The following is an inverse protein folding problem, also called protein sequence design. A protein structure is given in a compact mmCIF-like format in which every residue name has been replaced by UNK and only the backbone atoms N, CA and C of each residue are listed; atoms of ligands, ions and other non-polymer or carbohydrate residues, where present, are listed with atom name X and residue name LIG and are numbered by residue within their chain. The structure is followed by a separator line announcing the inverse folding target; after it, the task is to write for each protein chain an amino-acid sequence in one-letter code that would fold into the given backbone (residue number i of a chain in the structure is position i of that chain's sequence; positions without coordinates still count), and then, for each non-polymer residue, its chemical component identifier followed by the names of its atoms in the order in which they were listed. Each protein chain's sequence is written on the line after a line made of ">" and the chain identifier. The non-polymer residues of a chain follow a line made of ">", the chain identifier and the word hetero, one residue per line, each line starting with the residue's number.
data_IF_465109836714
#
_entry.id   IF_465109836714
#
_cell.length_a   1.000
_cell.length_b   1.000
_cell.length_c   1.000
_cell.angle_alpha   90.00
_cell.angle_beta   90.00
_cell.angle_gamma   90.00
#
_symmetry.space_group_name_H-M   'P 1'
#
loop_
_entity.id
_entity.type
_entity.pdbx_description
1 polymer ?
#
# COMPACT_ATOMS: atom_id res chain seq x y z
N UNK A 1 -22.60 54.34 -3.20
CA UNK A 1 -22.59 52.68 -3.37
C UNK A 1 -23.69 52.10 -2.38
N UNK A 2 -24.75 51.06 -2.73
CA UNK A 2 -25.35 50.41 -1.46
C UNK A 2 -24.83 49.85 -0.56
N UNK A 3 -24.67 50.39 0.37
CA UNK A 3 -24.03 49.62 2.22
C UNK A 3 -24.25 48.27 1.89
N UNK A 4 -25.39 46.92 1.26
CA UNK A 4 -25.58 46.13 1.26
C UNK A 4 -24.41 44.98 0.00
N UNK A 5 -24.04 45.89 -0.68
CA UNK A 5 -23.44 45.45 -2.20
C UNK A 5 -22.00 44.94 -1.53
N UNK A 6 -21.28 46.25 -0.21
CA UNK A 6 -19.84 46.06 0.17
C UNK A 6 -20.26 45.34 1.21
N UNK A 7 -20.99 45.24 1.91
CA UNK A 7 -21.50 44.09 3.27
C UNK A 7 -21.59 42.29 2.21
N UNK A 8 -22.16 42.35 1.74
CA UNK A 8 -22.82 41.08 0.26
C UNK A 8 -21.13 40.77 0.09
N UNK A 9 -20.32 41.46 -0.57
CA UNK A 9 -19.15 40.81 -1.02
C UNK A 9 -18.26 40.93 -0.15
N UNK A 10 -17.82 41.88 1.00
CA UNK A 10 -16.97 41.49 2.10
C UNK A 10 -17.31 39.53 2.55
N UNK A 11 -18.50 39.30 3.08
CA UNK A 11 -18.95 38.36 3.56
C UNK A 11 -18.79 37.20 2.00
N UNK A 12 -19.21 37.40 0.95
CA UNK A 12 -18.21 36.21 0.18
C UNK A 12 -17.10 36.02 -0.31
N UNK A 13 -16.37 37.30 -0.10
CA UNK A 13 -14.76 37.53 0.25
C UNK A 13 -14.52 36.34 1.30
N UNK A 14 -14.80 36.82 2.17
CA UNK A 14 -14.33 36.24 3.53
C UNK A 14 -14.55 34.81 3.80
N UNK A 15 -15.56 34.29 3.27
CA UNK A 15 -16.11 32.50 3.28
C UNK A 15 -15.14 32.19 1.90
N UNK A 16 -14.64 32.78 0.53
CA UNK A 16 -13.89 32.17 -0.61
C UNK A 16 -12.53 31.94 0.46
N UNK A 17 -11.89 33.16 0.96
CA UNK A 17 -10.88 32.72 1.65
C UNK A 17 -10.94 31.32 2.75
N UNK A 18 -11.72 31.65 3.42
CA UNK A 18 -11.49 30.60 3.95
C UNK A 18 -11.68 29.03 3.80
N UNK A 19 -12.82 28.81 2.97
CA UNK A 19 -12.40 27.47 2.37
C UNK A 19 -11.60 27.28 1.40
N UNK A 20 -11.25 28.35 1.07
CA UNK A 20 -9.45 28.34 0.33
C UNK A 20 -8.54 27.81 1.20
N UNK A 21 -8.50 28.73 2.20
CA UNK A 21 -7.36 28.23 3.41
C UNK A 21 -7.59 27.01 3.51
N UNK A 22 -8.90 26.33 4.28
CA UNK A 22 -8.79 24.98 4.66
C UNK A 22 -8.39 24.28 3.27
N UNK A 23 -8.57 24.53 2.08
CA UNK A 23 -8.22 23.49 1.32
C UNK A 23 -6.69 23.14 1.03
N UNK A 24 -6.19 24.57 1.12
CA UNK A 24 -4.62 25.04 0.86
C UNK A 24 -4.16 24.21 1.51
N UNK A 25 -4.69 24.18 2.92
CA UNK A 25 -4.19 23.60 4.39
C UNK A 25 -3.97 22.14 4.24
N UNK A 26 -4.71 21.83 3.55
CA UNK A 26 -4.98 20.24 3.60
C UNK A 26 -4.26 19.93 2.46
N UNK A 27 -4.24 20.61 1.24
CA UNK A 27 -3.42 20.70 0.20
C UNK A 27 -1.63 20.68 0.03
N UNK A 28 -1.32 21.13 1.39
CA UNK A 28 -0.11 21.60 1.49
C UNK A 28 0.02 20.58 2.94
N UNK A 29 -0.57 19.90 3.95
CA UNK A 29 0.23 19.20 5.24
C UNK A 29 0.97 18.75 4.49
N UNK A 30 1.04 17.33 3.69
CA UNK A 30 1.88 16.41 3.34
C UNK A 30 3.47 16.95 2.48
N UNK A 31 3.30 18.26 2.52
CA UNK A 31 4.19 18.90 1.35
C UNK A 31 5.03 19.47 2.15
N UNK A 32 4.54 20.38 3.37
CA UNK A 32 4.66 21.20 3.98
C UNK A 32 5.22 20.92 5.16
N UNK A 33 4.44 19.93 5.69
CA UNK A 33 4.86 19.57 7.38
C UNK A 33 3.93 20.97 8.45
N UNK A 34 5.46 21.18 9.26
CA UNK A 34 5.49 22.05 10.17
C UNK A 34 5.15 23.63 9.54
N UNK A 35 5.55 23.95 8.95
CA UNK A 35 5.55 25.01 8.21
C UNK A 35 4.14 25.46 6.92
N UNK A 36 3.29 24.32 7.13
CA UNK A 36 1.83 24.54 6.47
C UNK A 36 1.22 25.71 6.56
N UNK A 37 0.71 25.35 8.68
CA UNK A 37 -0.25 26.54 8.72
C UNK A 37 0.45 28.10 8.80
N UNK A 38 1.87 28.56 9.12
CA UNK A 38 2.03 29.86 8.69
C UNK A 38 1.91 30.36 7.17
N UNK A 39 2.05 29.43 6.38
CA UNK A 39 2.57 29.54 5.24
C UNK A 39 0.76 30.01 4.48
N UNK A 40 -0.14 29.08 4.97
CA UNK A 40 -1.68 29.57 4.83
C UNK A 40 -2.19 30.43 4.99
N UNK A 41 -1.55 30.94 6.26
CA UNK A 41 -2.26 32.00 6.94
C UNK A 41 -1.73 32.87 6.24
N UNK A 42 -0.68 33.12 5.90
CA UNK A 42 0.10 33.77 4.90
C UNK A 42 -0.46 34.27 4.05
N UNK A 43 -1.04 33.19 2.89
CA UNK A 43 -1.45 32.72 1.49
C UNK A 43 -2.70 33.57 1.91
N UNK A 44 -3.59 33.21 2.88
CA UNK A 44 -4.99 33.99 2.85
C UNK A 44 -5.19 35.00 3.33
N UNK A 45 -3.71 35.52 4.09
CA UNK A 45 -3.91 37.07 3.97
C UNK A 45 -3.38 38.18 3.03
N UNK A 46 -2.66 37.40 2.41
CA UNK A 46 -2.34 38.35 0.86
C UNK A 46 -3.93 37.84 0.19
N UNK A 47 -4.71 36.99 -0.24
CA UNK A 47 -5.43 36.98 -0.90
C UNK A 47 -6.67 37.79 -0.31
N UNK A 48 -7.11 38.12 0.72
CA UNK A 48 -8.07 38.42 1.19
C UNK A 48 -7.49 39.76 1.05
N UNK A 49 -6.14 40.44 1.54
CA UNK A 49 -5.70 42.15 1.61
C UNK A 49 -5.20 42.45 0.45
N UNK A 50 -5.08 41.57 -0.65
CA UNK A 50 -4.97 42.24 -2.36
C UNK A 50 -7.07 42.34 -2.87
N UNK A 51 -7.03 41.54 -2.56
CA UNK A 51 -8.64 41.43 -3.45
C UNK A 51 -9.44 42.68 -2.89
N UNK A 52 -9.30 42.51 -1.62
CA UNK A 52 -9.73 44.09 -0.59
C UNK A 52 -9.47 45.74 -1.16
N UNK A 53 -7.77 45.47 -1.29
CA UNK A 53 -7.18 46.69 -2.03
C UNK A 53 -8.17 46.96 -3.91
N UNK A 54 -7.86 46.02 -4.37
CA UNK A 54 -7.99 45.97 -5.83
C UNK A 54 -9.25 46.28 -5.67
N UNK A 55 -10.47 45.90 -4.65
CA UNK A 55 -12.04 46.92 -4.82
C UNK A 55 -12.29 48.04 -4.14
N UNK A 56 -11.05 48.66 -3.64
CA UNK A 56 -10.98 49.93 -2.93
C UNK A 56 -10.13 51.04 -3.96
N UNK A 57 -9.04 49.96 -4.69
CA UNK A 57 -8.48 50.82 -5.90
C UNK A 57 -9.74 51.37 -7.42
N UNK A 58 -10.20 50.27 -7.09
CA UNK A 58 -11.48 50.34 -8.55
C UNK A 58 -12.43 51.26 -8.32
N UNK A 59 -13.15 51.58 -6.76
CA UNK A 59 -13.60 52.54 -6.53
C UNK A 59 -13.55 53.75 -6.53
N UNK A 60 -11.79 53.82 -6.25
CA UNK A 60 -10.94 55.29 -6.17
C UNK A 60 -9.82 55.66 -7.29
N UNK A 61 -10.71 55.15 -8.05
CA UNK A 61 -9.83 55.18 -10.00
C UNK A 61 -8.21 55.35 -9.39
N UNK A 62 -7.61 54.54 -8.40
CA UNK A 62 -6.22 54.18 -8.53
C UNK A 62 -5.88 52.94 -9.21
N UNK A 63 -4.23 53.19 -9.56
CA UNK A 63 -3.24 51.74 -10.22
C UNK A 63 -4.12 50.58 -9.19
N UNK A 64 -4.22 49.33 -9.76
CA UNK A 64 -4.54 48.41 -9.53
C UNK A 64 -3.34 47.23 -10.18
N UNK A 65 -2.57 47.71 -10.96
CA UNK A 65 -1.44 46.21 -11.23
C UNK A 65 -0.56 45.93 -10.63
N UNK A 66 -0.39 46.63 -9.27
CA UNK A 66 0.92 46.38 -8.39
C UNK A 66 -0.47 44.88 -7.31
N UNK A 67 -1.35 45.15 -7.02
CA UNK A 67 -2.41 44.01 -6.26
C UNK A 67 -2.73 43.13 -7.31
N UNK A 68 -3.37 43.23 -8.57
CA UNK A 68 -3.20 41.99 -9.40
C UNK A 68 -2.25 41.06 -9.55
N UNK A 69 -0.93 41.70 -10.03
CA UNK A 69 0.29 40.82 -9.59
C UNK A 69 0.76 40.27 -8.64
N UNK A 70 0.65 40.83 -7.49
CA UNK A 70 0.84 40.33 -5.74
C UNK A 70 -0.48 39.02 -5.84
N UNK A 71 -1.64 39.62 -5.97
CA UNK A 71 -2.55 38.50 -5.89
C UNK A 71 -2.45 37.10 -6.92
N UNK A 72 -2.49 37.50 -8.46
CA UNK A 72 -1.86 36.38 -8.74
C UNK A 72 -1.21 35.38 -8.27
N UNK A 73 0.10 35.83 -8.08
CA UNK A 73 0.77 35.00 -7.60
C UNK A 73 1.03 34.14 -6.34
N UNK A 74 -0.24 35.03 -5.65
CA UNK A 74 -0.46 34.25 -4.03
C UNK A 74 -1.99 33.09 -4.49
N UNK A 75 -3.00 33.57 -5.83
CA UNK A 75 -3.72 32.87 -5.99
C UNK A 75 -3.09 31.29 -6.87
N UNK A 76 -1.82 31.82 -7.45
CA UNK A 76 -1.58 30.67 -8.39
C UNK A 76 -1.49 29.13 -6.97
N UNK A 77 -0.35 30.00 -6.07
CA UNK A 77 0.08 29.28 -4.80
C UNK A 77 -1.13 28.13 -4.67
N UNK A 78 -2.23 28.77 -4.10
CA UNK A 78 -3.78 28.91 -3.53
C UNK A 78 -4.14 27.86 -4.77
N UNK A 79 -4.52 27.98 -5.57
CA UNK A 79 -5.32 26.92 -6.93
C UNK A 79 -4.35 25.77 -6.95
N UNK A 80 -3.11 26.52 -6.86
CA UNK A 80 -1.86 24.72 -6.82
C UNK A 80 -2.30 23.82 -5.70
N UNK A 81 -2.49 24.37 -4.27
CA UNK A 81 -2.39 23.65 -3.57
C UNK A 81 -3.77 23.06 -3.06
N UNK A 82 -4.78 23.89 -3.22
CA UNK A 82 -6.53 23.02 -3.22
C UNK A 82 -6.60 22.19 -4.74
N UNK A 83 -5.81 22.46 -5.59
CA UNK A 83 -6.05 21.29 -6.73
C UNK A 83 -5.42 20.25 -6.21
N UNK A 84 -4.29 20.09 -5.30
CA UNK A 84 -3.33 18.80 -4.82
C UNK A 84 -4.58 18.59 -3.56
N UNK A 85 -5.36 18.78 -3.34
CA UNK A 85 -6.33 18.56 -2.51
C UNK A 85 -7.30 17.76 -2.95
N UNK A 86 -7.78 18.28 -4.14
CA UNK A 86 -9.25 17.69 -4.60
C UNK A 86 -9.02 17.00 -5.31
N UNK A 87 -7.67 16.87 -6.35
CA UNK A 87 -7.25 15.98 -7.13
C UNK A 87 -6.87 13.97 -6.40
N UNK A 88 -6.63 14.74 -5.12
CA UNK A 88 -6.11 13.44 -4.14
C UNK A 88 -7.28 12.84 -3.39
N UNK A 89 -8.03 13.37 -3.14
CA UNK A 89 -9.24 13.13 -2.80
C UNK A 89 -10.75 12.14 -4.26
N UNK A 90 -10.15 13.21 -5.24
CA UNK A 90 -11.24 12.21 -6.33
C UNK A 90 -10.57 11.03 -6.60
N UNK A 91 -8.79 11.20 -6.81
CA UNK A 91 -8.70 10.13 -7.19
C UNK A 91 -8.07 8.86 -6.08
N UNK A 92 -8.76 9.23 -5.12
CA UNK A 92 -7.78 8.24 -3.67
C UNK A 92 -7.91 6.74 -3.57
N UNK A 93 -9.25 6.47 -3.86
CA UNK A 93 -9.53 4.96 -3.99
C UNK A 93 -9.16 4.40 -5.18
N UNK A 94 -9.33 5.18 -6.50
CA UNK A 94 -8.72 4.36 -7.64
C UNK A 94 -7.36 4.19 -7.78
N UNK A 95 -6.46 5.11 -7.32
CA UNK A 95 -5.10 4.89 -6.73
C UNK A 95 -4.51 4.36 -6.08
N UNK A 96 -5.53 4.11 -4.75
CA UNK A 96 -4.60 3.14 -3.38
C UNK A 96 -5.22 2.16 -4.34
N UNK A 97 -6.44 1.67 -4.76
CA UNK A 97 -6.91 0.30 -5.31
C UNK A 97 -5.50 -0.17 -6.68
N UNK A 98 -4.84 0.24 -7.55
CA UNK A 98 -4.54 0.27 -8.65
C UNK A 98 -2.99 -0.13 -7.96
N UNK A 99 -2.22 1.03 -7.19
CA UNK A 99 -1.01 0.56 -6.36
C UNK A 99 -0.81 -0.47 -5.57
N UNK A 100 -2.29 -0.92 -4.32
CA UNK A 100 -2.18 -1.88 -3.60
C UNK A 100 -2.44 -3.43 -4.51
N UNK A 101 -3.17 -3.02 -6.05
CA UNK A 101 -3.02 -4.62 -6.88
C UNK A 101 -1.94 -4.81 -7.44
N UNK A 102 -1.02 -3.58 -8.55
CA UNK A 102 0.33 -3.81 -8.43
C UNK A 102 1.19 -4.54 -7.21
N UNK A 103 1.24 -3.88 -6.42
CA UNK A 103 2.55 -4.20 -5.33
C UNK A 103 1.86 -5.32 -4.82
N UNK A 104 0.29 -6.09 -4.22
CA UNK A 104 0.50 -7.02 -3.65
C UNK A 104 0.50 -8.44 -4.97
N UNK A 105 0.76 -7.73 -6.14
CA UNK A 105 1.04 -8.72 -7.50
C UNK A 105 2.58 -9.00 -7.71
N UNK A 106 3.71 -8.20 -7.18
CA UNK A 106 4.67 -8.52 -7.16
C UNK A 106 5.04 -9.32 -5.58
N UNK A 107 4.49 -8.90 -4.64
CA UNK A 107 4.74 -9.78 -3.20
C UNK A 107 4.51 -11.01 -3.16
N UNK A 108 3.34 -11.83 -3.85
CA UNK A 108 2.74 -12.46 -3.91
C UNK A 108 3.72 -13.68 -4.97
N UNK A 109 4.25 -12.82 -6.01
CA UNK A 109 4.59 -13.45 -6.89
C UNK A 109 6.27 -14.13 -6.61
N UNK A 110 7.12 -12.66 -5.56
CA UNK A 110 8.18 -13.15 -5.46
C UNK A 110 8.05 -14.33 -4.12
N UNK A 111 7.41 -14.00 -3.45
CA UNK A 111 7.29 -14.77 -1.95
C UNK A 111 7.14 -16.33 -2.52
N UNK A 112 5.78 -16.38 -3.47
CA UNK A 112 5.08 -17.86 -3.86
C UNK A 112 6.48 -18.15 -4.63
N UNK A 113 7.20 -17.49 -5.45
CA UNK A 113 8.89 -18.26 -6.13
C UNK A 113 9.62 -18.17 -5.30
N UNK A 114 9.71 -17.83 -4.30
CA UNK A 114 10.40 -18.43 -2.64
C UNK A 114 10.34 -19.84 -2.48
N UNK A 115 8.88 -19.77 -1.99
CA UNK A 115 8.12 -20.97 -1.26
C UNK A 115 8.46 -22.32 -2.58
N UNK A 116 8.39 -21.67 -4.04
CA UNK A 116 8.71 -23.06 -4.47
C UNK A 116 10.19 -23.51 -4.97
N UNK A 117 10.99 -22.58 -4.94
CA UNK A 117 12.51 -22.60 -4.74
C UNK A 117 12.99 -23.61 -3.42
N UNK A 118 12.25 -23.05 -2.28
CA UNK A 118 12.70 -23.33 -0.97
C UNK A 118 12.06 -25.19 -0.80
N UNK A 119 10.69 -25.46 -1.72
CA UNK A 119 10.37 -26.73 -1.64
C UNK A 119 11.23 -27.57 -2.45
N UNK A 120 12.06 -26.97 -3.14
CA UNK A 120 12.57 -28.26 -4.17
C UNK A 120 13.74 -28.21 -4.01
N UNK A 121 14.64 -28.06 -2.92
CA UNK A 121 15.98 -28.49 -2.12
C UNK A 121 16.05 -29.57 -1.51
N UNK A 122 17.16 -30.10 -1.65
CA UNK A 122 17.21 -31.46 -1.52
C UNK A 122 16.81 -32.20 -0.07
N UNK A 123 17.21 -31.17 0.80
CA UNK A 123 17.14 -31.34 2.00
C UNK A 123 15.66 -31.44 2.37
N UNK A 124 14.72 -30.50 1.89
CA UNK A 124 13.09 -30.49 2.08
C UNK A 124 12.57 -31.52 1.19
N UNK A 125 13.14 -32.45 -0.17
CA UNK A 125 12.40 -33.34 -0.61
C UNK A 125 12.74 -34.77 -0.07
N UNK A 126 14.20 -34.90 0.60
CA UNK A 126 14.49 -36.23 1.29
C UNK A 126 13.66 -36.28 2.64
N UNK A 127 13.70 -34.72 3.29
CA UNK A 127 12.74 -34.88 4.69
C UNK A 127 11.36 -35.32 4.52
N UNK A 128 10.64 -34.85 3.58
CA UNK A 128 9.07 -35.29 2.76
C UNK A 128 9.21 -36.60 2.47
N UNK A 129 10.35 -37.35 1.50
CA UNK A 129 10.19 -38.79 1.70
C UNK A 129 10.37 -39.62 2.56
N UNK A 130 11.45 -39.20 3.44
CA UNK A 130 11.30 -39.74 4.35
C UNK A 130 10.08 -39.66 5.44
N UNK A 131 9.58 -39.00 5.52
CA UNK A 131 8.18 -38.92 6.62
C UNK A 131 6.68 -39.49 5.74
N UNK A 132 7.25 -39.71 4.45
CA UNK A 132 6.59 -39.98 3.48
C UNK A 132 6.52 -41.86 3.76
N UNK A 133 7.54 -42.45 3.59
CA UNK A 133 7.74 -43.80 3.78
C UNK A 133 7.49 -44.48 5.11
N UNK A 134 7.87 -43.17 5.96
CA UNK A 134 7.49 -43.88 7.28
C UNK A 134 6.48 -43.94 7.93
N UNK A 135 5.59 -43.29 6.84
CA UNK A 135 4.12 -43.25 7.05
C UNK A 135 3.24 -44.90 7.05
N UNK A 136 3.99 -44.89 5.35
CA UNK A 136 3.44 -46.34 4.70
C UNK A 136 3.63 -47.24 5.56
N UNK A 137 5.14 -47.43 6.27
CA UNK A 137 5.50 -48.00 6.91
C UNK A 137 4.75 -48.16 8.41
N UNK A 138 4.52 -47.37 9.00
CA UNK A 138 3.53 -47.61 9.85
C UNK A 138 2.60 -48.14 9.59
N UNK A 139 1.47 -46.92 8.53
CA UNK A 139 0.37 -47.68 8.07
C UNK A 139 0.39 -49.10 8.38
N UNK A 140 1.26 -50.16 7.28
CA UNK A 140 1.02 -51.45 7.15
C UNK A 140 1.43 -52.21 8.82
N UNK A 141 2.66 -51.76 9.47
CA UNK A 141 2.68 -52.19 10.63
C UNK A 141 1.25 -52.26 11.56
N UNK A 142 0.67 -51.48 11.57
CA UNK A 142 -0.56 -51.05 12.22
C UNK A 142 -1.86 -52.14 11.57
N UNK A 143 -1.73 -52.45 10.07
CA UNK A 143 -2.48 -53.62 9.77
C UNK A 143 -1.98 -54.71 10.04
N UNK A 144 -0.84 -55.05 9.83
CA UNK A 144 -0.22 -56.17 10.25
C UNK A 144 -0.53 -56.80 12.36
N UNK A 145 -0.43 -55.79 12.86
CA UNK A 145 -0.41 -55.93 14.31
C UNK A 145 -1.84 -56.66 14.64
N UNK A 146 -2.79 -55.53 14.10
CA UNK A 146 -4.18 -55.76 13.95
C UNK A 146 -5.04 -56.94 13.35
N UNK A 147 -4.32 -57.50 12.94
CA UNK A 147 -4.99 -58.66 11.75
C UNK A 147 -5.67 -59.81 13.16
N UNK A 148 -7.36 -59.90 13.00
CA UNK A 148 -8.31 -59.85 13.94
C UNK A 148 -7.93 -61.27 14.16
N UNK A 149 -7.24 -61.93 13.11
CA UNK A 149 -7.24 -63.53 13.09
C UNK A 149 -5.39 -63.82 13.57
N UNK A 150 -4.73 -62.99 13.62
CA UNK A 150 -3.29 -63.38 14.14
C UNK A 150 -3.02 -61.74 14.55
N UNK A 151 -3.54 -61.74 16.29
CA UNK A 151 -3.02 -60.34 16.58
C UNK A 151 -1.65 -60.49 17.60
N UNK A 152 -1.13 -59.48 17.37
CA UNK A 152 0.39 -59.42 17.78
C UNK A 152 1.68 -59.55 16.34
N UNK A 153 2.97 -59.60 16.90
CA UNK A 153 3.91 -59.38 15.76
C UNK A 153 4.24 -60.56 15.28
N UNK A 154 4.55 -60.34 14.01
CA UNK A 154 4.58 -62.16 12.92
C UNK A 154 5.81 -61.96 12.42
N UNK A 155 6.06 -62.57 11.56
CA UNK A 155 7.35 -62.44 10.40
C UNK A 155 7.09 -61.35 9.71
N UNK A 156 5.93 -60.83 9.52
CA UNK A 156 6.08 -59.77 8.54
C UNK A 156 5.55 -58.60 9.49
N UNK A 157 5.24 -58.34 9.91
CA UNK A 157 5.12 -57.39 11.05
C UNK A 157 6.58 -56.64 11.82
N UNK A 158 7.66 -58.05 11.80
CA UNK A 158 8.93 -57.61 11.91
C UNK A 158 10.07 -57.39 10.39
N UNK A 159 9.27 -57.68 9.46
CA UNK A 159 9.99 -57.03 7.88
C UNK A 159 9.38 -55.44 8.26
N UNK A 160 8.35 -55.09 8.04
CA UNK A 160 7.66 -53.30 8.35
C UNK A 160 8.84 -52.93 9.54
N UNK A 161 9.02 -53.45 11.10
CA UNK A 161 9.94 -52.83 11.58
C UNK A 161 11.15 -52.38 11.20
N UNK A 162 11.86 -53.69 10.73
CA UNK A 162 13.21 -53.80 9.66
C UNK A 162 13.16 -52.78 8.79
N UNK A 163 12.43 -52.29 8.39
CA UNK A 163 11.96 -51.47 7.05
C UNK A 163 12.03 -50.03 7.35
N UNK A 164 11.78 -49.75 8.34
CA UNK A 164 11.44 -48.68 9.67
C UNK A 164 12.86 -48.16 10.21
N UNK A 165 13.32 -49.35 10.75
CA UNK A 165 14.41 -48.68 11.07
C UNK A 165 15.96 -48.95 9.60
N UNK A 166 15.55 -49.20 9.09
CA UNK A 166 16.11 -49.14 7.80
C UNK A 166 16.03 -47.94 7.20
N UNK A 167 14.98 -46.57 7.45
CA UNK A 167 14.47 -45.78 6.57
C UNK A 167 14.99 -44.62 7.80
N UNK A 168 15.24 -44.93 8.94
CA UNK A 168 15.98 -44.12 9.96
C UNK A 168 17.18 -44.13 10.09
N UNK A 169 18.03 -45.41 9.26
CA UNK A 169 19.40 -45.79 9.31
C UNK A 169 19.78 -46.47 10.81
N UNK A 170 18.81 -46.70 11.35
CA UNK A 170 19.34 -46.73 13.32
C UNK A 170 17.76 -47.77 13.54
N UNK A 171 18.35 -48.52 14.93
CA UNK A 171 17.16 -49.20 15.38
C UNK A 171 16.25 -48.52 15.86
N UNK A 172 15.24 -48.40 16.32
CA UNK A 172 14.42 -47.33 17.34
C UNK A 172 14.46 -47.68 18.53
N UNK A 173 14.41 -48.94 19.02
CA UNK A 173 14.65 -49.33 20.69
C UNK A 173 14.74 -50.69 20.64
N UNK A 174 14.73 -50.89 22.07
CA UNK A 174 14.72 -52.85 22.64
C UNK A 174 13.42 -53.02 23.32
N UNK A 175 12.70 -52.55 22.43
CA UNK A 175 11.12 -53.02 23.39
C UNK A 175 10.47 -54.33 23.24
N UNK A 176 10.14 -54.94 24.25
CA UNK A 176 9.69 -56.34 24.00
C UNK A 176 8.67 -56.15 23.09
N UNK A 177 8.66 -57.39 21.79
CA UNK A 177 7.80 -57.29 20.87
C UNK A 177 6.50 -58.21 21.30
N UNK A 178 5.66 -57.52 21.17
CA UNK A 178 4.05 -58.47 21.38
C UNK A 178 4.30 -59.89 20.48
N UNK A 179 4.00 -60.72 21.12
CA UNK A 179 3.89 -62.24 20.63
C UNK A 179 2.70 -62.09 19.99
N UNK A 180 2.76 -63.31 18.67
CA UNK A 180 0.69 -63.84 18.05
C UNK A 180 0.11 -64.23 19.54
N UNK A 181 -0.98 -63.49 19.22
CA UNK A 181 -1.79 -63.72 20.48
C UNK A 181 -2.14 -63.03 21.50
N UNK A 182 -0.91 -61.82 21.69
CA UNK A 182 -1.47 -61.22 22.86
C UNK A 182 -2.45 -60.20 22.67
N UNK A 183 -3.19 -59.41 23.54
CA UNK A 183 -3.83 -58.92 23.94
C UNK A 183 -4.27 -57.37 22.98
N UNK A 184 -5.55 -57.49 22.90
CA UNK A 184 -4.95 -55.93 21.65
C UNK A 184 -4.86 -54.79 22.29
N UNK A 185 -5.03 -54.83 23.69
CA UNK A 185 -4.24 -53.58 24.32
C UNK A 185 -2.89 -53.40 24.45
N UNK A 186 -2.21 -54.75 24.47
CA UNK A 186 -0.96 -54.59 25.14
C UNK A 186 -0.39 -54.46 23.18
N UNK A 187 -0.84 -54.47 22.18
CA UNK A 187 -0.73 -54.63 21.01
C UNK A 187 -0.83 -53.16 20.65
N UNK A 188 -1.65 -52.57 20.77
CA UNK A 188 -2.12 -50.75 20.52
C UNK A 188 -0.84 -49.98 21.16
N UNK A 189 -0.93 -50.73 22.69
CA UNK A 189 0.48 -49.55 23.40
C UNK A 189 1.76 -49.78 23.12
N UNK A 190 1.91 -50.96 22.55
CA UNK A 190 3.41 -51.14 22.03
C UNK A 190 3.43 -50.26 20.67
N UNK A 191 2.46 -50.30 19.90
CA UNK A 191 2.35 -49.92 18.85
C UNK A 191 2.67 -48.12 18.75
N UNK A 192 1.96 -47.48 19.46
CA UNK A 192 1.64 -46.30 20.35
C UNK A 192 3.44 -45.70 20.51
N UNK A 193 3.62 -46.73 21.31
CA UNK A 193 5.13 -46.21 21.82
C UNK A 193 6.15 -46.49 21.27
N UNK A 194 6.40 -47.47 20.07
CA UNK A 194 7.26 -47.62 18.90
C UNK A 194 7.25 -46.62 18.09
N UNK A 195 6.02 -46.54 17.38
CA UNK A 195 6.11 -45.09 16.49
C UNK A 195 6.17 -43.93 16.71
N UNK A 196 5.81 -43.27 18.40
CA UNK A 196 6.26 -42.16 18.93
C UNK A 196 7.77 -41.92 18.83
N UNK A 197 8.64 -43.64 19.11
CA UNK A 197 9.60 -43.41 19.59
C UNK A 197 10.67 -43.06 17.97
N UNK A 198 10.51 -43.76 17.30
CA UNK A 198 10.72 -43.81 15.43
C UNK A 198 10.14 -42.20 15.27
N UNK A 199 8.94 -41.91 15.04
CA UNK A 199 8.97 -40.36 14.75
C UNK A 199 10.05 -39.36 15.59
N UNK A 200 10.48 -39.48 16.71
CA UNK A 200 11.13 -38.80 17.74
C UNK A 200 12.45 -39.18 17.06
N UNK A 201 13.07 -40.08 16.63
CA UNK A 201 13.90 -40.52 15.93
C UNK A 201 14.06 -39.72 14.44
N UNK A 202 13.05 -40.09 13.94
CA UNK A 202 13.07 -39.04 12.62
C UNK A 202 13.54 -37.63 12.91
N UNK A 203 12.87 -36.83 13.72
CA UNK A 203 13.07 -35.52 13.61
C UNK A 203 14.08 -34.94 14.51
N UNK A 204 15.09 -35.52 15.27
CA UNK A 204 15.99 -35.69 16.04
C UNK A 204 16.80 -35.78 14.51
N UNK A 205 17.00 -36.96 13.45
CA UNK A 205 17.80 -36.85 12.21
C UNK A 205 17.42 -35.36 11.16
N UNK A 206 16.40 -35.42 11.04
CA UNK A 206 16.02 -34.46 10.43
C UNK A 206 16.03 -32.82 11.38
N UNK A 207 16.47 -32.68 12.33
CA UNK A 207 16.94 -31.65 13.17
C UNK A 207 18.17 -31.43 12.66
N UNK A 208 19.34 -31.84 12.10
CA UNK A 208 20.61 -32.11 11.86
C UNK A 208 20.79 -30.99 10.34
N UNK A 209 19.65 -30.60 9.84
CA UNK A 209 19.69 -30.57 9.35
C UNK A 209 18.83 -29.21 8.90
N UNK A 210 18.98 -28.55 7.50
CA UNK A 210 18.25 -27.15 7.76
C UNK A 210 16.79 -27.70 7.45
N UNK A 211 15.89 -28.51 7.26
CA UNK A 211 14.48 -28.93 6.75
C UNK A 211 13.82 -28.36 7.68
N UNK A 212 13.71 -28.36 8.90
CA UNK A 212 12.80 -28.01 9.92
C UNK A 212 12.64 -26.08 9.89
N UNK A 213 13.93 -25.73 9.60
CA UNK A 213 14.16 -23.94 9.57
C UNK A 213 13.59 -23.72 8.46
N UNK A 214 13.38 -24.63 6.90
CA UNK A 214 12.76 -24.45 5.65
C UNK A 214 11.51 -24.44 6.20
N UNK A 215 10.66 -25.78 6.75
CA UNK A 215 9.32 -25.79 6.94
C UNK A 215 9.04 -24.93 7.60
N UNK A 216 9.25 -23.88 8.64
CA UNK A 216 8.97 -23.06 9.73
C UNK A 216 9.18 -21.52 8.37
N UNK A 217 9.91 -21.51 7.43
CA UNK A 217 10.05 -20.68 6.67
C UNK A 217 8.58 -20.25 5.72
N UNK A 218 8.87 -21.62 5.37
CA UNK A 218 7.55 -22.31 4.08
C UNK A 218 5.93 -21.74 4.76
N UNK A 219 6.01 -21.62 6.38
CA UNK A 219 4.63 -21.81 6.91
C UNK A 219 4.64 -20.24 7.32
N UNK A 220 5.46 -19.38 7.23
CA UNK A 220 5.35 -18.49 7.60
C UNK A 220 5.12 -17.43 6.02
N UNK A 221 5.31 -18.14 4.98
CA UNK A 221 5.08 -17.64 3.64
C UNK A 221 3.67 -17.62 3.54
N UNK A 222 3.03 -19.36 3.64
CA UNK A 222 1.96 -19.56 3.70
C UNK A 222 0.71 -18.49 4.07
N UNK A 223 1.41 -18.21 5.43
CA UNK A 223 0.21 -16.93 6.09
C UNK A 223 0.56 -15.80 5.16
N UNK A 224 1.26 -15.32 4.84
CA UNK A 224 1.68 -14.43 4.29
C UNK A 224 0.82 -14.21 2.95
N UNK A 225 1.07 -15.05 2.68
CA UNK A 225 0.07 -15.48 1.28
C UNK A 225 -1.55 -15.61 1.12
N UNK A 226 -1.79 -16.21 2.74
CA UNK A 226 -3.10 -15.86 3.08
C UNK A 226 -3.42 -14.51 3.70
N UNK A 227 -2.66 -13.64 4.46
CA UNK A 227 -3.03 -12.49 4.84
C UNK A 227 -3.21 -11.49 4.09
N UNK A 228 -2.39 -11.66 2.96
CA UNK A 228 -2.18 -10.47 1.97
C UNK A 228 -2.73 -11.36 0.35
N UNK A 229 -3.98 -11.44 0.85
CA UNK A 229 -4.70 -12.49 -0.54
C UNK A 229 -5.45 -11.64 -1.26
N UNK A 230 -6.14 -10.41 -1.23
CA UNK A 230 -6.82 -9.36 -2.21
C UNK A 230 -6.75 -8.33 -1.47
N UNK A 231 -6.62 -7.13 -2.52
CA UNK A 231 -6.78 -5.76 -2.06
C UNK A 231 -8.11 -5.38 -1.47
N UNK A 232 -8.88 -5.79 -1.49
CA UNK A 232 -10.46 -6.15 -0.69
C UNK A 232 -10.24 -5.69 0.87
N UNK A 233 -9.34 -7.25 1.30
CA UNK A 233 -8.95 -7.21 2.35
C UNK A 233 -8.17 -6.63 3.07
N UNK A 234 -7.01 -6.17 2.30
CA UNK A 234 -6.11 -4.86 2.97
C UNK A 234 -6.87 -3.50 3.26
N UNK A 235 -7.80 -3.17 2.18
CA UNK A 235 -8.90 -2.34 2.06
C UNK A 235 -9.49 -1.85 3.57
N UNK A 236 -9.91 -3.29 3.83
CA UNK A 236 -11.39 -3.69 4.93
C UNK A 236 -9.51 -3.49 6.28
N UNK A 237 -8.82 -4.00 6.54
CA UNK A 237 -7.84 -3.86 7.70
C UNK A 237 -6.82 -3.36 7.94
N UNK A 238 -6.29 -2.79 6.90
CA UNK A 238 -5.05 -2.33 7.21
C UNK A 238 -4.90 -0.70 6.29
N UNK A 239 -6.16 -0.52 6.07
CA UNK A 239 -6.61 1.06 5.88
C UNK A 239 -5.43 1.79 4.39
N UNK A 240 -5.94 0.25 3.64
CA UNK A 240 -5.19 0.30 2.28
C UNK A 240 -3.61 0.67 2.04
N UNK A 241 -2.85 1.57 1.77
CA UNK A 241 -1.89 1.59 1.68
C UNK A 241 -0.58 1.56 2.78
N UNK A 242 -0.89 1.84 4.08
CA UNK A 242 -0.38 1.33 4.97
C UNK A 242 0.10 -0.01 5.35
N UNK A 243 -0.49 -0.87 4.67
CA UNK A 243 0.12 -2.47 4.43
C UNK A 243 1.20 -2.70 3.40
N UNK A 244 1.74 -1.14 2.93
CA UNK A 244 3.08 -1.40 2.09
C UNK A 244 3.97 -1.49 2.82
N UNK A 245 4.53 -0.82 3.93
CA UNK A 245 5.71 -0.79 4.64
C UNK A 245 5.86 -2.21 5.13
N UNK A 246 4.49 -2.86 5.81
CA UNK A 246 4.84 -4.32 6.25
C UNK A 246 5.20 -5.52 5.05
N UNK A 247 4.75 -5.50 4.50
CA UNK A 247 4.83 -6.00 2.74
C UNK A 247 5.85 -5.79 2.46
N UNK A 248 6.98 -4.55 2.54
CA UNK A 248 8.25 -4.59 2.14
C UNK A 248 9.10 -4.91 3.22
N UNK A 249 8.84 -4.74 4.16
CA UNK A 249 9.74 -5.31 5.68
C UNK A 249 9.47 -7.28 5.42
N UNK A 250 8.29 -7.72 5.14
CA UNK A 250 8.39 -8.89 5.08
C UNK A 250 8.74 -9.88 3.75
N UNK A 251 9.22 -9.28 3.14
CA UNK A 251 9.17 -9.20 1.83
C UNK A 251 10.96 -9.79 1.71
N UNK A 252 11.29 -8.73 2.48
CA UNK A 252 12.84 -8.32 3.00
C UNK A 252 13.57 -9.55 3.52
N UNK A 253 12.29 -9.82 4.95
CA UNK A 253 12.56 -10.68 5.87
C UNK A 253 12.93 -11.96 5.26
N UNK A 254 11.79 -12.20 4.63
CA UNK A 254 11.90 -13.77 3.83
C UNK A 254 12.99 -14.03 2.66
N UNK A 255 13.35 -12.86 1.95
CA UNK A 255 14.39 -13.19 1.13
C UNK A 255 15.61 -13.81 1.89
N UNK A 256 15.73 -12.69 2.88
CA UNK A 256 17.34 -12.52 3.37
C UNK A 256 17.56 -13.78 4.33
N UNK A 257 16.51 -14.80 4.89
CA UNK A 257 16.53 -15.66 5.36
C UNK A 257 16.01 -17.10 4.49
N UNK A 258 15.33 -17.09 3.04
CA UNK A 258 15.41 -17.99 2.54
C UNK A 258 17.08 -18.20 1.85
N UNK A 259 17.96 -17.09 1.42
CA UNK A 259 19.05 -16.58 0.95
C UNK A 259 20.02 -17.70 2.01
N UNK A 260 20.01 -17.63 3.60
CA UNK A 260 20.55 -17.93 4.12
C UNK A 260 20.67 -19.67 4.20
N UNK A 261 19.21 -20.06 4.17
CA UNK A 261 18.72 -21.42 3.88
C UNK A 261 19.01 -22.08 2.66
N UNK A 262 18.83 -21.35 1.91
CA UNK A 262 19.48 -22.30 0.13
C UNK A 262 20.68 -22.63 0.17
N UNK A 263 21.15 -23.47 -0.80
CA UNK A 263 22.50 -23.94 -1.04
C UNK A 263 23.20 -23.07 -1.67
N UNK A 264 24.42 -23.01 -1.80
CA UNK A 264 25.38 -22.02 -2.68
C UNK A 264 25.14 -22.19 -4.04
N UNK A 265 25.09 -20.85 -4.18
CA UNK A 265 24.81 -20.84 -6.00
C UNK A 265 23.09 -20.66 -5.86
N UNK A 266 22.34 -21.05 -5.77
CA UNK A 266 20.69 -20.82 -5.48
C UNK A 266 20.68 -19.82 -4.86
N UNK A 267 19.89 -18.72 -5.60
CA UNK A 267 19.24 -17.21 -4.35
C UNK A 267 18.24 -16.84 -5.08
N UNK A 268 17.30 -16.23 -4.20
CA UNK A 268 16.04 -15.82 -4.60
C UNK A 268 16.63 -14.52 -4.17
N UNK A 269 15.57 -13.39 -5.25
CA UNK A 269 15.53 -12.14 -5.16
C UNK A 269 14.41 -11.49 -5.48
N UNK A 270 14.04 -10.73 -4.62
CA UNK A 270 12.51 -9.63 -5.02
C UNK A 270 12.46 -8.89 -5.30
N UNK A 271 11.47 -8.04 -6.00
CA UNK A 271 11.48 -6.62 -6.58
C UNK A 271 11.70 -5.52 -5.40
N UNK A 272 11.88 -4.50 -5.17
CA UNK A 272 11.48 -3.71 -4.16
C UNK A 272 9.95 -3.27 -4.15
N UNK A 273 8.85 -3.34 -2.98
CA UNK A 273 7.97 -2.73 -3.07
C UNK A 273 8.42 -1.16 -2.35
N UNK A 274 7.80 -0.22 -2.84
CA UNK A 274 8.07 0.88 -2.84
C UNK A 274 6.87 1.81 -1.63
N UNK A 275 7.40 1.66 -0.33
CA UNK A 275 6.63 2.10 0.65
C UNK A 275 6.30 3.45 -0.07
N UNK A 276 6.33 4.25 -0.23
CA UNK A 276 6.66 5.81 -0.87
C UNK A 276 5.32 5.94 -1.94
N UNK A 277 4.73 4.81 -2.35
CA UNK A 277 3.29 5.11 -3.26
C UNK A 277 1.88 5.42 -2.25
N UNK A 278 2.36 5.33 -0.84
CA UNK A 278 1.82 5.77 0.27
C UNK A 278 1.67 7.30 -0.15
N UNK A 279 1.80 8.44 -1.06
CA UNK A 279 2.35 9.75 -1.01
C UNK A 279 1.68 10.25 -1.71
N UNK A 280 -0.11 9.87 -1.78
CA UNK A 280 -1.16 10.24 -2.30
C UNK A 280 -1.18 12.03 -1.55
N UNK A 281 -1.81 13.36 -2.27
CA UNK A 281 -1.47 14.42 -1.24
C UNK A 281 -0.66 15.26 -1.38
N UNK A 282 0.47 14.68 -1.82
CA UNK A 282 1.64 15.52 -2.43
C UNK A 282 1.44 16.53 -3.61
N UNK A 283 2.28 17.50 -3.88
CA UNK A 283 2.03 18.64 -4.65
C UNK A 283 2.50 17.76 -5.91
N UNK A 284 3.66 17.59 -5.62
CA UNK A 284 4.71 17.26 -6.98
C UNK A 284 3.90 15.60 -7.23
N UNK A 285 3.06 14.39 -6.71
CA UNK A 285 2.92 13.68 -7.40
C UNK A 285 1.49 13.51 -8.16
N UNK A 286 0.29 14.79 -7.03
CA UNK A 286 -0.71 14.95 -7.86
C UNK A 286 -1.05 15.95 -9.30
N UNK A 287 0.21 16.54 -9.05
CA UNK A 287 0.40 17.22 -10.76
C UNK A 287 1.10 16.48 -11.76
N UNK A 288 2.31 15.42 -11.42
CA UNK A 288 2.73 14.40 -12.43
C UNK A 288 1.46 13.49 -12.70
N UNK A 289 1.23 12.97 -12.35
CA UNK A 289 -0.09 11.98 -12.09
C UNK A 289 -1.42 12.97 -12.99
N UNK A 290 -1.79 14.25 -12.46
CA UNK A 290 -3.50 15.17 -13.14
C UNK A 290 -2.66 15.19 -14.33
N UNK A 291 -1.24 15.98 -14.45
CA UNK A 291 -1.34 16.54 -15.92
C UNK A 291 0.12 15.59 -16.47
N UNK A 292 0.90 14.76 -16.23
CA UNK A 292 1.41 13.80 -17.28
C UNK A 292 1.15 12.77 -17.51
N UNK A 293 0.57 11.70 -16.17
CA UNK A 293 -0.26 10.65 -16.83
C UNK A 293 -1.48 10.37 -17.43
N UNK A 294 -2.08 11.35 -16.42
CA UNK A 294 -3.70 11.49 -16.87
C UNK A 294 -4.46 10.51 -16.81
N UNK A 295 -4.53 9.72 -15.74
CA UNK A 295 -5.28 8.49 -15.67
C UNK A 295 -6.93 8.43 -15.68
N UNK A 296 -7.36 9.91 -14.85
CA UNK A 296 -8.44 10.26 -15.10
C UNK A 296 -8.60 11.94 -15.09
N UNK A 297 -9.03 12.08 -16.44
CA UNK A 297 -9.20 13.78 -16.85
C UNK A 297 -10.10 14.46 -16.53
N UNK A 298 -11.13 13.67 -16.13
CA UNK A 298 -12.18 14.12 -15.42
C UNK A 298 -12.10 14.76 -14.15
N UNK A 299 -11.56 13.93 -13.41
CA UNK A 299 -10.84 14.14 -11.88
C UNK A 299 -9.90 15.39 -12.43
N UNK A 300 -8.83 15.17 -12.90
CA UNK A 300 -8.00 16.71 -13.36
C UNK A 300 -8.89 17.93 -13.62
N UNK A 301 -9.82 17.71 -14.43
CA UNK A 301 -10.73 19.11 -15.35
C UNK A 301 -11.38 19.55 -13.78
N UNK A 302 -12.24 18.45 -12.99
CA UNK A 302 -13.18 18.94 -12.39
C UNK A 302 -12.46 19.98 -11.11
N UNK A 303 -10.79 19.07 -10.52
CA UNK A 303 -10.17 19.25 -9.55
C UNK A 303 -10.17 20.97 -9.72
N UNK A 304 -9.40 20.71 -11.20
CA UNK A 304 -8.75 21.78 -11.43
C UNK A 304 -10.10 23.51 -11.59
N UNK A 305 -10.92 22.99 -12.08
CA UNK A 305 -12.01 24.10 -12.50
C UNK A 305 -12.47 24.52 -10.72
N UNK A 306 -12.52 23.47 -10.34
CA UNK A 306 -12.99 23.79 -8.53
C UNK A 306 -12.16 24.41 -7.77
N UNK A 307 -10.70 24.39 -7.99
CA UNK A 307 -9.85 24.77 -7.32
C UNK A 307 -10.11 26.56 -8.02
N UNK A 308 -10.00 26.54 -9.10
CA UNK A 308 -9.54 28.02 -9.48
C UNK A 308 -10.74 28.87 -9.55
N UNK A 309 -11.87 28.07 -9.31
CA UNK A 309 -13.34 28.77 -8.62
C UNK A 309 -13.20 29.86 -7.09
N UNK A 310 -13.06 28.73 -7.01
CA UNK A 310 -12.93 29.28 -5.08
C UNK A 310 -12.24 30.27 -4.80
N UNK A 311 -10.81 30.92 -5.56
CA UNK A 311 -9.94 32.66 -5.66
C UNK A 311 -10.40 33.43 -6.97
N UNK A 312 -10.85 33.04 -7.66
CA UNK A 312 -11.06 33.85 -8.75
C UNK A 312 -12.80 34.37 -8.37
N UNK A 313 -13.63 33.59 -8.07
CA UNK A 313 -15.06 34.26 -8.02
C UNK A 313 -14.71 35.50 -6.51
N UNK A 314 -14.57 35.60 -5.75
CA UNK A 314 -14.40 37.09 -5.18
C UNK A 314 -13.88 38.10 -6.14
N UNK A 315 -12.96 37.30 -6.69
CA UNK A 315 -11.77 38.67 -8.05
C UNK A 315 -12.54 39.00 -9.03
N UNK A 316 -13.63 38.08 -9.58
CA UNK A 316 -14.57 38.62 -10.93
C UNK A 316 -15.82 39.15 -10.09
N UNK A 317 -16.20 39.06 -8.98
CA UNK A 317 -16.95 39.72 -8.45
C UNK A 317 -17.02 40.87 -8.20
N UNK A 318 -15.53 41.63 -7.68
CA UNK A 318 -14.94 42.67 -7.21
C UNK A 318 -15.17 43.68 -8.85
N UNK A 319 -14.82 42.68 -10.02
CA UNK A 319 -14.70 43.77 -11.36
C UNK A 319 -15.88 44.42 -11.72
N UNK A 320 -17.08 43.06 -11.73
CA UNK A 320 -18.42 43.08 -11.59
C UNK A 320 -19.48 43.92 -10.77
N UNK A 321 -19.06 44.70 -9.53
CA UNK A 321 -19.74 45.10 -8.23
C UNK A 321 -19.23 46.26 -8.40
N UNK A 322 -17.38 46.33 -8.40
CA UNK A 322 -17.10 47.58 -8.23
C UNK A 322 -16.91 48.50 -9.37
N UNK A 323 -17.09 49.92 -9.77
CA UNK A 323 -17.27 50.64 -10.89
C UNK A 323 -15.40 50.57 -11.28
N UNK A 324 -15.72 51.10 -12.85
CA UNK A 324 -14.53 50.85 -13.93
C UNK A 324 -13.58 51.78 -13.33
N UNK A 325 -12.81 51.24 -13.22
CA UNK A 325 -10.71 52.45 -12.41
C UNK A 325 -10.21 52.51 -13.51
N UNK A 326 -9.07 53.20 -13.19
CA UNK A 326 -8.46 54.12 -14.30
C UNK A 326 -8.05 53.60 -15.39
N UNK A 327 -7.37 52.13 -15.16
CA UNK A 327 -6.89 50.94 -16.68
C UNK A 327 -8.35 50.64 -17.77
N UNK A 328 -8.86 50.82 -17.15
CA UNK A 328 -10.57 50.38 -18.03
C UNK A 328 -10.84 51.46 -19.22
N UNK A 329 -10.99 53.17 -18.15
CA UNK A 329 -10.88 54.09 -18.99
C UNK A 329 -9.93 54.48 -19.71
N UNK A 330 -8.60 54.28 -19.42
CA UNK A 330 -7.09 54.18 -20.29
C UNK A 330 -7.31 53.75 -21.63
N UNK A 331 -7.99 52.76 -21.29
CA UNK A 331 -7.94 51.51 -22.35
C UNK A 331 -8.77 51.72 -23.57
N UNK A 332 -9.52 52.20 -22.89
CA UNK A 332 -11.32 53.02 -23.59
C UNK A 332 -10.77 54.15 -24.55
N UNK A 333 -10.49 54.86 -23.98
CA UNK A 333 -10.15 56.38 -24.58
C UNK A 333 -8.74 56.15 -25.59
N UNK A 334 -7.85 55.13 -25.45
CA UNK A 334 -6.56 54.62 -26.14
C UNK A 334 -7.37 54.11 -27.43
N UNK A 335 -8.53 53.19 -27.41
CA UNK A 335 -9.36 52.41 -28.71
C UNK A 335 -10.21 53.58 -29.28
N UNK A 336 -10.69 54.57 -28.59
CA UNK A 336 -11.59 56.02 -29.27
C UNK A 336 -9.84 56.78 -30.11
N UNK A 337 -8.83 56.72 -29.36
CA UNK A 337 -8.46 57.62 -30.20
C UNK A 337 -7.50 56.92 -31.49
N UNK A 338 -7.33 55.32 -31.68
CA UNK A 338 -6.98 54.85 -32.56
C UNK A 338 -8.19 54.82 -33.87
N UNK A 339 -9.00 54.20 -33.10
CA UNK A 339 -10.29 54.72 -34.45
C UNK A 339 -10.43 56.09 -34.71
N UNK A 340 -10.65 56.63 -34.55
CA UNK A 340 -10.22 58.24 -34.85
C UNK A 340 -9.43 58.95 -35.42
N UNK A 341 -8.00 57.61 -35.17
CA UNK A 341 -6.92 58.58 -36.01
C UNK A 341 -6.66 57.30 -37.37
N UNK A 342 -7.87 56.88 -37.85
CA UNK A 342 -7.62 56.44 -39.20
C UNK A 342 -9.09 56.70 -40.23
N UNK A 343 -8.77 58.20 -40.20
CA UNK A 343 -9.62 59.12 -41.54
C UNK A 343 -8.47 60.12 -41.67
N UNK A 344 -7.42 60.13 -42.70
CA UNK A 344 -6.51 60.83 -43.20
C UNK A 344 -5.81 59.82 -43.76
N UNK A 345 -6.04 60.13 -45.48
CA UNK A 345 -5.52 59.65 -46.49
C UNK A 345 -5.06 58.31 -46.91
#
# INVERSE_FOLDING_TARGET
>A
MPYLIVVSYAAILGLSVAISGYLSYEGLLRSAHEITLPLVVFLMTIIFSMDATISYFRSTERSYRLPIFIWAVAAFFSIASNFNFLYSNFMKDDVIQSTLAEQITVFRSDIGATRQVLASTETVRFAVEQRTDLKVEFDNLSEQINDPLRPGCGEECRGHMAEIERILGRSVTNLAVPSIGSDSETVSDWYDRYRATAEETLENLLGKTSAPAIFALTRRIDNALLEYDSVARLLANKDGLSALPEMSSLSQDIEREANELLPQGVSVKHETIDPTLGRLGEIVYAFQNGFGEMPNPLATAMSLVIASVIDLLPFLLSFALFGKGRLERSGHKRRERVDRGTIVE
#
